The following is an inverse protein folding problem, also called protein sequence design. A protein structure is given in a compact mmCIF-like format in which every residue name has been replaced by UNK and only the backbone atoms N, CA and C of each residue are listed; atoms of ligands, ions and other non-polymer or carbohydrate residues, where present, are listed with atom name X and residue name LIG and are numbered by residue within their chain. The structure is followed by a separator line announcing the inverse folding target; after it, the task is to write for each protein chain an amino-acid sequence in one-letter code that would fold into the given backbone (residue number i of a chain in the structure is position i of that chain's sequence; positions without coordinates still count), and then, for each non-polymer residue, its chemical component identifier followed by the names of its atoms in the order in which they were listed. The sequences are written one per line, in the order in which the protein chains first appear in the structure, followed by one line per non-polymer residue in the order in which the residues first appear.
data_IF_997337950724
#
_entry.id   IF_997337950724
#
_cell.length_a   1.000
_cell.length_b   1.000
_cell.length_c   1.000
_cell.angle_alpha   90.00
_cell.angle_beta   90.00
_cell.angle_gamma   90.00
#
_symmetry.space_group_name_H-M   'P 1'
#
loop_
_entity.id
_entity.type
_entity.pdbx_description
1 polymer ?
#
# COMPACT_ATOMS: atom_id res chain seq x y z
N UNK A 1 39.49 -12.85 -63.31
CA UNK A 1 38.14 -13.26 -62.63
C UNK A 1 38.01 -12.73 -61.49
N UNK A 2 37.87 -12.22 -61.06
CA UNK A 2 37.46 -11.77 -59.96
C UNK A 2 36.63 -12.80 -59.33
N UNK A 3 36.60 -13.44 -57.74
CA UNK A 3 35.10 -13.57 -56.70
C UNK A 3 35.94 -13.37 -54.91
N UNK A 4 35.99 -12.16 -54.55
CA UNK A 4 35.09 -11.76 -53.55
C UNK A 4 34.97 -12.77 -52.68
N UNK A 5 35.32 -11.99 -51.32
CA UNK A 5 35.69 -12.29 -50.11
C UNK A 5 33.74 -12.32 -49.65
N UNK A 6 33.63 -13.32 -48.36
CA UNK A 6 32.35 -12.75 -47.61
C UNK A 6 32.90 -13.04 -46.18
N UNK A 7 33.33 -12.45 -45.37
CA UNK A 7 33.68 -12.70 -43.80
C UNK A 7 31.90 -12.32 -43.10
N UNK A 8 31.83 -13.53 -42.80
CA UNK A 8 30.23 -13.30 -42.31
C UNK A 8 30.29 -13.33 -40.65
N UNK A 9 30.47 -11.90 -40.31
CA UNK A 9 30.44 -12.13 -38.62
C UNK A 9 28.90 -11.87 -38.11
N UNK A 10 28.87 -12.98 -36.99
CA UNK A 10 27.72 -12.87 -36.70
C UNK A 10 27.74 -12.43 -35.01
N UNK A 11 26.89 -11.00 -34.83
CA UNK A 11 26.93 -10.21 -34.21
C UNK A 11 25.45 -10.95 -33.43
N UNK A 12 25.84 -12.09 -31.88
CA UNK A 12 24.97 -12.28 -30.96
C UNK A 12 24.30 -11.00 -30.60
N UNK A 13 23.76 -10.07 -30.66
CA UNK A 13 22.95 -8.93 -29.51
C UNK A 13 22.44 -9.95 -28.94
N UNK A 14 22.91 -10.02 -27.73
CA UNK A 14 22.30 -10.50 -25.99
C UNK A 14 21.16 -9.35 -25.71
N UNK A 15 20.05 -9.72 -25.84
CA UNK A 15 19.08 -8.87 -25.47
C UNK A 15 18.87 -8.67 -24.65
N UNK A 16 19.24 -7.70 -23.43
CA UNK A 16 18.85 -7.78 -21.89
C UNK A 16 17.53 -7.46 -22.01
N UNK A 17 16.56 -8.32 -22.02
CA UNK A 17 15.01 -7.99 -21.85
C UNK A 17 15.09 -7.56 -20.23
N UNK A 18 14.96 -6.46 -19.81
CA UNK A 18 14.69 -5.92 -18.39
C UNK A 18 13.02 -7.16 -18.15
N UNK A 19 13.98 -8.17 -16.88
CA UNK A 19 12.92 -8.58 -16.07
C UNK A 19 11.84 -7.43 -15.40
N UNK A 20 10.63 -7.99 -15.49
CA UNK A 20 9.38 -6.52 -14.94
C UNK A 20 9.94 -7.75 -13.48
N UNK A 21 10.31 -6.63 -12.44
CA UNK A 21 9.99 -7.11 -11.44
C UNK A 21 9.08 -6.92 -10.63
N UNK A 22 8.36 -8.42 -10.51
CA UNK A 22 7.24 -8.85 -10.22
C UNK A 22 6.97 -8.24 -8.86
N UNK A 23 6.52 -7.34 -8.14
CA UNK A 23 6.62 -7.19 -6.40
C UNK A 23 5.96 -8.40 -6.26
N UNK A 24 7.09 -9.33 -5.33
CA UNK A 24 5.69 -10.84 -5.11
C UNK A 24 4.87 -9.93 -3.85
N UNK A 25 3.54 -9.90 -3.95
CA UNK A 25 2.90 -9.92 -2.69
C UNK A 25 2.83 -10.40 -1.48
N UNK A 26 2.94 -9.54 -0.50
CA UNK A 26 3.11 -9.27 0.69
C UNK A 26 2.10 -9.97 1.43
N UNK A 27 2.56 -10.58 2.42
CA UNK A 27 1.43 -11.41 3.85
C UNK A 27 1.11 -10.88 4.96
N UNK A 28 2.13 -9.78 5.61
CA UNK A 28 2.00 -9.04 6.73
C UNK A 28 2.69 -7.83 6.45
N UNK A 29 2.33 -6.88 7.09
CA UNK A 29 2.48 -5.60 7.53
C UNK A 29 3.54 -5.22 7.99
N UNK A 30 4.62 -4.28 6.97
CA UNK A 30 6.25 -4.23 7.71
C UNK A 30 5.83 -3.31 8.93
N UNK A 31 4.59 -2.40 9.00
CA UNK A 31 4.50 -1.21 10.06
C UNK A 31 3.78 -2.18 11.60
N UNK A 32 3.19 -3.03 11.15
CA UNK A 32 1.94 -2.98 12.15
C UNK A 32 1.82 -4.61 12.29
N UNK A 33 2.64 -5.41 12.02
CA UNK A 33 2.91 -7.34 11.62
C UNK A 33 1.64 -7.62 11.79
N UNK A 34 0.34 -6.99 11.30
CA UNK A 34 -1.06 -7.74 10.91
C UNK A 34 -0.70 -8.56 9.59
N UNK A 35 -1.46 -10.07 9.54
CA UNK A 35 -1.57 -10.42 8.48
C UNK A 35 -2.56 -10.07 7.94
N UNK A 36 -2.00 -9.43 6.63
CA UNK A 36 -2.68 -8.72 5.76
C UNK A 36 -3.37 -10.30 4.37
N UNK A 37 -4.49 -9.94 3.97
CA UNK A 37 -5.68 -10.90 3.17
C UNK A 37 -4.75 -11.14 2.04
N UNK A 38 -4.69 -12.18 1.15
CA UNK A 38 -4.04 -12.47 -0.01
C UNK A 38 -4.66 -11.66 -1.03
N UNK A 39 -3.33 -11.68 -1.91
CA UNK A 39 -2.96 -10.36 -2.94
C UNK A 39 -2.63 -8.89 -3.07
N UNK A 40 -2.15 -8.72 -1.08
CA UNK A 40 -1.46 -7.40 -1.05
C UNK A 40 -0.51 -6.76 -1.92
N UNK A 41 -0.33 -6.16 -2.71
CA UNK A 41 0.75 -5.39 -2.97
C UNK A 41 1.51 -4.48 -1.96
N UNK A 42 2.40 -4.08 -1.67
CA UNK A 42 3.57 -3.40 -0.82
C UNK A 42 3.64 -1.82 -1.94
N UNK A 43 3.05 -1.24 -2.31
CA UNK A 43 3.79 0.30 -2.76
C UNK A 43 4.46 1.34 -2.39
N UNK A 44 5.67 1.48 -3.01
CA UNK A 44 6.61 2.82 -2.40
C UNK A 44 6.60 3.78 -2.06
N UNK A 45 6.98 4.68 -1.36
CA UNK A 45 6.56 5.85 -1.17
C UNK A 45 6.31 7.16 -2.12
N UNK A 46 6.88 6.86 -3.53
CA UNK A 46 6.78 7.91 -4.38
C UNK A 46 5.03 7.22 -4.79
N UNK A 47 4.55 6.56 -4.55
CA UNK A 47 3.23 6.08 -4.98
C UNK A 47 1.73 6.82 -4.47
N UNK A 48 2.12 7.29 -3.24
CA UNK A 48 1.39 8.16 -2.03
C UNK A 48 0.72 9.63 -3.28
N UNK A 49 -0.26 9.83 -3.07
CA UNK A 49 -0.92 11.06 -3.36
C UNK A 49 -0.92 11.96 -2.02
N UNK A 50 -0.86 13.27 -2.82
CA UNK A 50 -0.69 14.27 -1.60
C UNK A 50 -1.93 14.13 -1.03
N UNK A 51 -2.85 13.68 -1.68
CA UNK A 51 -4.85 14.02 -0.67
C UNK A 51 -4.62 12.85 0.22
N UNK A 52 -3.74 11.85 -0.18
CA UNK A 52 -3.43 10.29 1.21
C UNK A 52 -3.09 10.93 2.50
N UNK A 53 -1.78 11.39 2.05
CA UNK A 53 -0.55 12.07 2.68
C UNK A 53 -1.35 12.97 3.40
N UNK A 54 -2.20 13.71 3.55
CA UNK A 54 -2.40 14.86 4.06
C UNK A 54 -4.09 14.35 4.85
N UNK A 55 -4.71 13.63 4.53
CA UNK A 55 -5.82 12.50 5.28
C UNK A 55 -5.04 11.78 6.70
N UNK A 56 -3.98 11.03 6.10
CA UNK A 56 -3.45 10.80 7.10
C UNK A 56 -2.56 11.11 8.01
N UNK A 57 -1.39 12.48 7.80
CA UNK A 57 -1.53 13.23 8.72
C UNK A 57 -2.45 14.04 9.74
N UNK A 58 -3.60 14.66 8.92
CA UNK A 58 -4.87 15.13 9.56
C UNK A 58 -5.21 14.08 10.80
N UNK A 59 -5.20 13.05 10.43
CA UNK A 59 -5.33 11.56 11.07
C UNK A 59 -4.93 11.17 11.94
N UNK A 60 -3.61 11.30 12.24
CA UNK A 60 -2.60 11.25 13.39
C UNK A 60 -2.68 12.71 13.87
N UNK A 61 -2.77 13.59 13.52
CA UNK A 61 -2.69 15.12 14.50
C UNK A 61 -3.96 15.34 15.05
N UNK A 62 -5.67 14.50 15.00
CA UNK A 62 -6.46 14.51 15.63
C UNK A 62 -6.23 13.42 16.63
N UNK A 63 -5.25 12.65 16.38
CA UNK A 63 -5.17 11.98 18.27
C UNK A 63 -3.71 12.28 18.60
N UNK A 64 -3.15 13.88 18.38
CA UNK A 64 -2.61 14.10 19.26
C UNK A 64 -1.39 13.94 18.99
N UNK A 65 -0.66 13.39 17.44
CA UNK A 65 0.25 13.28 17.21
C UNK A 65 1.22 13.33 15.71
N UNK A 66 2.34 13.00 15.49
CA UNK A 66 2.41 12.92 13.88
C UNK A 66 2.86 11.35 13.25
N UNK A 67 2.78 11.78 11.99
CA UNK A 67 3.30 10.25 11.63
C UNK A 67 4.67 10.07 11.46
N UNK A 68 5.61 8.61 12.10
CA UNK A 68 6.94 9.02 12.12
C UNK A 68 7.28 7.72 10.46
N UNK A 69 6.63 7.05 10.52
CA UNK A 69 6.96 5.62 9.02
C UNK A 69 5.45 6.00 8.44
N UNK A 70 5.56 5.40 7.06
CA UNK A 70 4.37 5.10 6.53
C UNK A 70 4.16 3.75 5.55
N UNK A 71 3.24 3.02 5.32
CA UNK A 71 3.15 2.07 4.98
C UNK A 71 1.68 1.95 4.02
N UNK A 72 2.24 2.32 2.53
CA UNK A 72 1.06 2.15 1.38
C UNK A 72 1.12 0.24 1.02
N UNK A 73 -0.43 0.05 1.08
CA UNK A 73 -0.91 -1.42 0.73
C UNK A 73 -2.05 -1.42 -0.48
N UNK A 74 -1.71 -2.26 -1.56
CA UNK A 74 -2.67 -1.80 -2.91
C UNK A 74 -3.40 -3.61 -2.72
N UNK A 75 -5.08 -3.64 -3.10
CA UNK A 75 -5.15 -4.93 -3.30
C UNK A 75 -6.24 -4.44 -4.47
N UNK A 76 -6.07 -5.42 -5.86
CA UNK A 76 -7.08 -5.60 -6.48
C UNK A 76 -8.31 -6.75 -6.13
N UNK A 77 -9.62 -6.21 -6.18
CA UNK A 77 -10.58 -6.82 -5.94
C UNK A 77 -11.93 -6.37 -5.58
N UNK A 78 -12.78 -7.08 -4.33
CA UNK A 78 -13.89 -6.31 -3.85
C UNK A 78 -13.63 -5.60 -3.00
N UNK A 79 -13.53 -4.27 -2.81
CA UNK A 79 -12.84 -3.26 -1.41
C UNK A 79 -13.94 -4.10 0.08
N UNK A 80 -14.92 -4.52 -0.10
CA UNK A 80 -15.64 -4.74 1.24
C UNK A 80 -15.22 -5.75 1.75
N UNK A 81 -15.11 -7.07 0.95
CA UNK A 81 -14.55 -8.13 1.26
C UNK A 81 -13.04 -8.16 1.59
N UNK A 82 -12.38 -7.08 0.90
CA UNK A 82 -10.39 -7.23 1.51
C UNK A 82 -10.86 -6.58 2.86
N UNK A 83 -11.43 -5.81 3.43
CA UNK A 83 -11.53 -4.46 4.66
C UNK A 83 -12.53 -5.79 5.66
N UNK A 84 -13.00 -6.70 5.13
CA UNK A 84 -13.73 -7.56 5.97
C UNK A 84 -12.85 -8.68 6.71
N UNK A 85 -11.97 -8.60 5.38
CA UNK A 85 -10.62 -10.29 5.82
C UNK A 85 -9.80 -9.54 6.21
N UNK A 86 -9.09 -8.35 6.40
CA UNK A 86 -7.99 -7.52 7.32
C UNK A 86 -8.59 -7.18 8.32
N UNK A 87 -9.78 -6.72 8.81
CA UNK A 87 -10.62 -6.35 9.97
C UNK A 87 -10.74 -7.84 10.89
N UNK A 88 -10.91 -9.10 9.93
CA UNK A 88 -10.88 -10.40 10.98
C UNK A 88 -9.15 -10.63 11.41
N UNK A 89 -8.15 -10.20 10.85
CA UNK A 89 -7.08 -10.19 11.09
C UNK A 89 -6.29 -9.62 12.11
N UNK A 90 -7.28 -8.40 12.59
CA UNK A 90 -6.78 -7.06 13.51
C UNK A 90 -6.94 -8.02 14.64
N UNK A 91 -5.66 -8.19 15.59
CA UNK A 91 -5.61 -8.00 16.96
C UNK A 91 -6.77 -7.41 17.82
N UNK A 92 -7.63 -8.47 18.55
CA UNK A 92 -8.14 -7.68 19.89
C UNK A 92 -7.96 -6.62 20.14
N UNK A 93 -6.15 -6.67 20.81
CA UNK A 93 -5.70 -5.95 21.70
C UNK A 93 -5.45 -4.58 20.54
N UNK A 94 -5.67 -3.86 19.73
CA UNK A 94 -5.61 -3.21 18.48
C UNK A 94 -7.41 -2.49 19.14
N UNK A 95 -7.53 -1.49 19.09
CA UNK A 95 -8.82 -1.02 19.77
C UNK A 95 -9.38 -0.29 17.94
N UNK A 96 -9.63 -0.51 17.54
CA UNK A 96 -10.36 0.27 16.14
C UNK A 96 -11.15 1.25 16.55
N UNK A 97 -11.35 2.55 15.88
CA UNK A 97 -12.25 3.18 15.66
C UNK A 97 -12.03 4.08 14.58
N UNK A 98 -13.17 3.97 13.90
CA UNK A 98 -13.18 5.50 12.60
C UNK A 98 -13.46 6.02 13.27
N UNK A 99 -12.83 7.42 11.93
CA UNK A 99 -12.64 8.62 12.32
C UNK A 99 -13.65 9.66 11.70
N UNK A 100 -13.10 8.79 10.45
CA UNK A 100 -14.11 10.01 9.16
C UNK A 100 -14.21 8.70 8.30
N UNK A 101 -15.33 9.31 7.47
CA UNK A 101 -15.63 8.75 6.60
C UNK A 101 -16.31 9.65 5.50
N UNK A 102 -16.18 9.55 4.29
CA UNK A 102 -16.91 9.99 2.82
C UNK A 102 -17.08 9.56 1.59
N UNK A 103 -17.66 10.11 0.91
CA UNK A 103 -18.17 9.16 -0.53
C UNK A 103 -17.40 10.30 -1.48
N UNK A 104 -16.52 9.36 -2.12
CA UNK A 104 -15.69 10.14 -3.54
C UNK A 104 -16.41 9.74 -4.61
N UNK A 105 -16.18 10.92 -5.63
CA UNK A 105 -16.78 10.70 -7.21
C UNK A 105 -16.68 8.98 -7.75
N UNK A 106 -15.88 8.69 -7.60
CA UNK A 106 -15.45 6.66 -8.39
C UNK A 106 -15.75 6.16 -6.96
N UNK A 107 -15.51 6.28 -5.48
CA UNK A 107 -15.76 5.60 -4.42
C UNK A 107 -15.75 5.94 -3.12
N UNK A 108 -15.12 5.78 -2.12
CA UNK A 108 -15.27 6.71 -1.04
C UNK A 108 -13.86 6.30 -0.27
N UNK A 109 -13.70 7.18 1.11
CA UNK A 109 -12.65 6.97 2.12
C UNK A 109 -13.02 6.80 3.71
N UNK A 110 -12.43 6.18 4.21
CA UNK A 110 -12.68 6.24 6.03
C UNK A 110 -11.14 6.60 6.76
N UNK A 111 -11.04 6.98 7.30
CA UNK A 111 -9.89 7.66 8.19
C UNK A 111 -10.27 6.40 9.55
N UNK A 112 -9.46 6.49 10.17
CA UNK A 112 -9.00 5.12 11.36
C UNK A 112 -8.25 5.30 12.58
N UNK A 113 -8.17 5.29 13.44
CA UNK A 113 -7.20 4.66 14.41
C UNK A 113 -7.56 3.09 14.68
N UNK A 114 -5.52 2.86 15.26
CA UNK A 114 -5.63 1.44 15.81
C UNK A 114 -5.15 1.56 16.89
N UNK A 115 -5.40 1.26 18.25
CA UNK A 115 -4.67 2.05 19.11
C UNK A 115 -5.04 0.68 20.44
N UNK A 116 -3.48 0.65 21.07
CA UNK A 116 -2.83 -0.13 22.05
C UNK A 116 -2.36 0.70 23.44
N UNK A 117 -2.04 -0.37 24.09
CA UNK A 117 -1.34 0.31 25.18
C UNK A 117 0.19 0.79 25.08
N UNK A 118 0.30 -0.27 23.54
CA UNK A 118 1.80 0.21 23.38
C UNK A 118 2.21 0.41 22.13
N UNK A 119 1.08 0.72 20.98
CA UNK A 119 1.03 1.20 19.82
C UNK A 119 -0.04 2.01 18.97
N UNK A 120 -0.15 2.85 18.47
CA UNK A 120 -1.04 4.04 17.91
C UNK A 120 -0.76 4.18 16.50
N UNK A 121 -1.78 3.61 15.33
CA UNK A 121 -1.63 4.20 14.29
C UNK A 121 -2.60 4.84 13.92
N UNK A 122 -2.48 5.67 12.81
CA UNK A 122 -3.63 6.31 12.00
C UNK A 122 -3.56 5.56 10.55
N UNK A 123 -4.92 5.32 9.69
CA UNK A 123 -4.90 4.42 9.00
C UNK A 123 -6.06 5.58 8.06
N UNK A 124 -5.74 5.20 6.20
CA UNK A 124 -7.07 5.73 5.68
C UNK A 124 -7.05 4.14 4.44
N UNK A 125 -8.40 4.26 4.38
CA UNK A 125 -8.79 3.46 3.43
C UNK A 125 -8.98 4.11 2.29
N UNK A 126 -8.77 3.72 1.26
CA UNK A 126 -9.78 4.59 -0.28
C UNK A 126 -10.06 3.65 -1.08
N UNK A 127 -11.22 3.78 -1.00
CA UNK A 127 -12.37 2.09 -1.92
C UNK A 127 -12.42 2.73 -3.21
N UNK A 128 -11.91 2.04 -4.21
CA UNK A 128 -12.13 1.93 -5.28
C UNK A 128 -13.32 1.36 -5.94
N UNK A 129 -13.72 1.46 -7.50
CA UNK A 129 -14.69 0.13 -7.96
C UNK A 129 -14.28 -1.13 -7.64
N UNK A 130 -13.39 -1.44 -7.64
CA UNK A 130 -12.72 -2.46 -7.67
C UNK A 130 -11.10 -3.10 -7.51
N UNK A 131 -10.96 -2.28 -6.55
CA UNK A 131 -9.38 -2.17 -5.79
C UNK A 131 -10.00 -1.31 -4.55
N UNK A 132 -8.68 -1.34 -3.29
CA UNK A 132 -8.95 -0.83 -1.76
C UNK A 132 -7.20 -0.49 -1.88
N UNK A 133 -6.87 0.55 -1.80
CA UNK A 133 -5.59 1.12 -0.96
C UNK A 133 -5.76 1.57 0.58
N UNK A 134 -4.74 1.05 1.47
CA UNK A 134 -4.75 1.05 2.56
C UNK A 134 -3.50 2.31 2.97
N UNK A 135 -3.27 3.23 3.76
CA UNK A 135 -2.37 3.74 4.05
C UNK A 135 -2.42 4.02 5.49
N UNK A 136 -1.17 3.71 6.45
CA UNK A 136 -1.24 3.63 7.50
C UNK A 136 0.25 4.43 7.98
N UNK A 137 0.22 4.58 9.00
CA UNK A 137 1.99 5.31 9.93
C UNK A 137 1.58 4.88 11.38
N UNK A 138 2.57 5.07 11.90
CA UNK A 138 2.60 4.72 13.31
C UNK A 138 2.75 6.43 13.69
N UNK A 139 1.77 6.37 15.02
CA UNK A 139 1.61 7.62 15.60
C UNK A 139 2.69 8.17 16.79
N UNK A 140 3.37 9.03 16.64
CA UNK A 140 4.36 9.43 18.05
C UNK A 140 3.99 10.52 18.28
N UNK A 141 4.23 10.94 19.71
CA UNK A 141 4.34 12.26 20.11
C UNK A 141 4.61 13.27 19.60
N UNK A 142 3.99 14.59 19.24
CA UNK A 142 4.47 15.75 18.73
C UNK A 142 5.82 15.96 18.98
#
# INVERSE_FOLDING_TARGET
MHKKFIFLVALASIACIPSALATDYVSESNLTGIKLPQGALELTDDDFSEEMVELLEDTAASMNGKCQYHELLFWEGNPVAITNALNAKIPASLKYKNIDADELDDGAYETFSLTSTNARYAGVWIQGAKDITLAWCDVVKK
#
